data_IF_600887368182
#
_entry.id   IF_600887368182
#
_cell.length_a   1.000
_cell.length_b   1.000
_cell.length_c   1.000
_cell.angle_alpha   90.00
_cell.angle_beta   90.00
_cell.angle_gamma   90.00
#
_symmetry.space_group_name_H-M   'P 1'
#
loop_
_entity.id
_entity.type
_entity.pdbx_description
1 polymer ?
#
# COMPACT_ATOMS: atom_id res chain seq x y z
N UNK A 1 2.04 -4.90 -24.50
CA UNK A 1 1.11 -4.07 -24.92
C UNK A 1 1.09 -3.40 -25.84
N UNK A 2 -0.03 -2.98 -26.67
CA UNK A 2 -0.08 -1.82 -27.13
C UNK A 2 -1.37 -0.81 -27.27
N UNK A 3 -2.29 -1.44 -26.47
CA UNK A 3 -3.60 -1.23 -26.03
C UNK A 3 -3.23 -0.15 -24.69
N UNK A 4 -2.33 -0.15 -24.04
CA UNK A 4 -1.73 0.29 -22.32
C UNK A 4 -0.39 1.27 -22.50
N UNK A 5 -0.11 1.86 -21.23
CA UNK A 5 1.00 2.78 -21.38
C UNK A 5 1.95 1.93 -20.55
N UNK A 6 3.17 1.03 -21.15
CA UNK A 6 3.76 0.52 -20.14
C UNK A 6 5.01 0.63 -19.52
N UNK A 7 5.18 2.37 -19.78
CA UNK A 7 6.59 3.13 -19.19
C UNK A 7 5.96 4.44 -19.05
N UNK A 8 6.47 5.13 -17.51
CA UNK A 8 6.04 6.27 -17.45
C UNK A 8 7.19 7.14 -18.41
N UNK A 9 7.09 8.62 -18.47
CA UNK A 9 7.78 9.52 -18.82
C UNK A 9 9.12 9.57 -17.94
N UNK A 10 9.16 9.35 -16.91
CA UNK A 10 10.29 9.09 -15.74
C UNK A 10 11.00 7.84 -15.87
N UNK A 11 10.64 6.62 -16.87
CA UNK A 11 11.35 5.49 -17.22
C UNK A 11 10.93 4.30 -16.15
N UNK A 12 9.93 4.55 -15.19
CA UNK A 12 9.47 3.50 -14.58
C UNK A 12 8.75 2.37 -15.31
N UNK A 13 8.30 1.11 -15.07
CA UNK A 13 7.54 0.30 -15.74
C UNK A 13 6.04 0.51 -15.46
N UNK A 14 5.32 0.40 -15.82
CA UNK A 14 3.98 0.14 -15.69
C UNK A 14 3.65 -1.75 -15.84
N UNK A 15 3.32 -1.99 -14.37
CA UNK A 15 3.39 -3.58 -14.74
C UNK A 15 1.58 -3.98 -14.89
N UNK A 16 1.57 -4.62 -16.31
CA UNK A 16 0.88 -5.33 -16.67
C UNK A 16 0.93 -6.81 -16.99
N UNK A 17 -0.13 -7.41 -16.85
CA UNK A 17 -0.21 -8.82 -17.50
C UNK A 17 0.31 -8.75 -18.84
N UNK A 18 1.61 -9.85 -19.12
CA UNK A 18 1.94 -9.93 -20.33
C UNK A 18 3.37 -8.76 -20.58
N UNK A 19 3.17 -8.06 -19.60
CA UNK A 19 4.95 -6.90 -19.67
C UNK A 19 6.05 -7.35 -19.14
N UNK A 20 5.97 -8.93 -18.50
CA UNK A 20 7.31 -9.37 -17.56
C UNK A 20 7.35 -11.33 -17.80
N UNK A 21 8.01 -11.85 -17.80
CA UNK A 21 8.33 -13.11 -17.62
C UNK A 21 8.24 -13.73 -15.80
N UNK A 22 7.84 -14.47 -15.11
CA UNK A 22 7.60 -14.72 -14.08
C UNK A 22 8.99 -15.73 -13.95
N UNK A 23 8.92 -17.01 -14.40
CA UNK A 23 9.78 -17.53 -13.90
C UNK A 23 11.44 -16.83 -14.02
N UNK A 24 11.80 -15.61 -15.25
CA UNK A 24 12.90 -15.07 -15.27
C UNK A 24 13.26 -14.13 -13.84
N UNK A 25 12.18 -13.47 -13.17
CA UNK A 25 12.07 -12.89 -12.09
C UNK A 25 12.55 -13.48 -11.08
N UNK A 26 11.16 -14.70 -10.84
CA UNK A 26 11.33 -15.43 -9.85
C UNK A 26 13.01 -15.70 -9.41
N UNK A 27 13.61 -16.81 -10.73
CA UNK A 27 14.89 -17.17 -10.95
C UNK A 27 16.17 -15.94 -10.47
N UNK A 28 15.22 -14.73 -10.34
CA UNK A 28 16.47 -13.38 -10.41
C UNK A 28 16.14 -13.06 -8.22
N UNK A 29 15.02 -13.56 -7.98
CA UNK A 29 14.80 -12.83 -6.85
C UNK A 29 15.39 -14.25 -5.83
N UNK A 30 14.79 -15.62 -5.59
CA UNK A 30 14.91 -16.85 -5.28
C UNK A 30 16.72 -16.32 -4.49
N UNK A 31 17.16 -15.61 -5.58
CA UNK A 31 18.82 -16.15 -5.26
C UNK A 31 19.27 -14.94 -4.15
N UNK A 32 18.70 -14.19 -4.18
CA UNK A 32 18.70 -13.02 -2.79
C UNK A 32 18.18 -13.22 -1.75
N UNK A 33 17.51 -14.85 -1.67
CA UNK A 33 16.31 -14.58 -0.40
C UNK A 33 16.20 -13.43 0.37
N UNK A 34 15.27 -12.57 -0.30
CA UNK A 34 14.63 -11.34 0.53
C UNK A 34 13.43 -11.83 1.23
N UNK A 35 12.98 -11.27 1.99
CA UNK A 35 12.04 -11.18 2.65
C UNK A 35 11.29 -9.84 2.74
N UNK A 36 9.81 -10.12 1.96
CA UNK A 36 9.04 -9.31 2.23
C UNK A 36 8.13 -9.01 3.02
N UNK A 37 7.80 -7.55 3.75
CA UNK A 37 6.48 -7.56 4.95
C UNK A 37 5.25 -7.30 4.16
N UNK A 38 4.33 -7.00 4.75
CA UNK A 38 3.20 -6.74 4.35
C UNK A 38 2.25 -6.38 5.50
N UNK A 39 2.17 -5.16 5.45
CA UNK A 39 0.99 -4.68 6.80
C UNK A 39 0.06 -4.45 6.26
N UNK A 40 -1.35 -4.69 7.48
CA UNK A 40 -2.40 -4.73 6.95
C UNK A 40 -3.08 -4.23 8.12
N UNK A 41 -4.64 -3.36 8.55
CA UNK A 41 -5.27 -3.18 9.26
C UNK A 41 -6.56 -3.61 9.74
N UNK A 42 -6.75 -4.33 10.71
CA UNK A 42 -8.29 -4.83 10.71
C UNK A 42 -9.01 -4.43 11.81
N UNK A 43 -9.65 -3.53 12.17
CA UNK A 43 -9.87 -2.48 13.37
C UNK A 43 -11.46 -2.21 13.24
N UNK A 44 -12.27 -2.50 14.31
CA UNK A 44 -13.86 -2.42 14.52
C UNK A 44 -14.68 -3.38 13.15
N UNK A 45 -15.19 -2.43 12.03
CA UNK A 45 -16.03 -3.33 11.13
C UNK A 45 -15.43 -4.14 10.18
N UNK A 46 -13.65 -3.45 10.03
CA UNK A 46 -12.75 -4.62 9.38
C UNK A 46 -12.40 -6.00 9.45
N UNK A 47 -12.79 -6.09 11.17
CA UNK A 47 -12.24 -6.82 11.60
C UNK A 47 -12.75 -8.68 10.82
N UNK A 48 -13.90 -8.41 10.55
CA UNK A 48 -15.03 -9.76 9.20
C UNK A 48 -13.57 -9.79 8.27
N UNK A 49 -13.14 -8.90 7.85
CA UNK A 49 -12.26 -9.27 6.36
C UNK A 49 -10.78 -10.33 6.50
N UNK A 50 -10.49 -10.29 7.55
CA UNK A 50 -9.58 -10.82 8.27
C UNK A 50 -8.85 -12.34 7.55
N UNK A 51 -9.94 -13.01 7.54
CA UNK A 51 -10.27 -14.40 6.88
C UNK A 51 -9.61 -14.47 5.37
N UNK A 52 -10.47 -12.97 5.03
CA UNK A 52 -10.45 -13.75 3.66
C UNK A 52 -9.38 -13.24 2.81
N UNK A 53 -9.02 -12.02 3.52
CA UNK A 53 -8.36 -11.49 2.98
C UNK A 53 -6.61 -12.35 3.09
N UNK A 54 -6.18 -12.50 4.61
CA UNK A 54 -5.18 -13.91 4.80
C UNK A 54 -4.70 -15.18 4.29
N UNK A 55 -6.00 -15.71 3.96
CA UNK A 55 -6.56 -17.22 3.10
C UNK A 55 -6.05 -16.79 1.76
N UNK A 56 -6.50 -15.66 0.84
CA UNK A 56 -5.96 -15.04 -0.25
C UNK A 56 -4.78 -14.54 -0.50
N UNK A 57 -4.16 -13.77 0.33
CA UNK A 57 -2.77 -13.31 0.35
C UNK A 57 -1.70 -14.77 0.68
N UNK A 58 -1.85 -15.30 1.25
CA UNK A 58 -1.08 -16.63 1.38
C UNK A 58 -1.37 -17.67 0.25
N UNK A 59 -2.04 -17.55 -0.77
CA UNK A 59 -2.12 -18.52 -2.02
C UNK A 59 -1.65 -17.31 -2.39
N UNK A 60 -2.07 -16.63 -2.73
CA UNK A 60 -0.98 -15.81 -4.05
C UNK A 60 0.06 -14.51 -4.11
N UNK A 61 0.25 -14.03 -2.79
CA UNK A 61 0.92 -12.89 -2.36
C UNK A 61 2.41 -13.50 -2.13
N UNK A 62 2.87 -13.52 -3.56
CA UNK A 62 4.79 -13.45 -3.63
C UNK A 62 4.98 -15.33 -3.37
N UNK A 63 3.82 -15.83 -3.42
CA UNK A 63 3.77 -17.78 -3.31
C UNK A 63 5.16 -18.37 -3.24
N UNK A 64 5.77 -19.08 -2.77
CA UNK A 64 7.47 -19.30 -3.05
C UNK A 64 8.04 -18.26 -2.36
N UNK A 65 8.29 -17.74 -1.71
CA UNK A 65 9.14 -16.50 -1.24
C UNK A 65 8.57 -16.35 0.50
N UNK A 66 9.55 -15.97 0.64
CA UNK A 66 9.68 -15.46 2.64
C UNK A 66 8.66 -14.18 2.92
N UNK A 67 7.32 -14.50 3.12
CA UNK A 67 6.33 -13.07 3.50
C UNK A 67 6.08 -13.10 5.53
N UNK A 68 6.41 -11.84 5.40
CA UNK A 68 6.04 -11.40 7.22
C UNK A 68 4.62 -10.66 6.84
N UNK A 69 3.33 -11.20 7.27
CA UNK A 69 2.24 -10.77 7.66
C UNK A 69 1.91 -9.90 9.04
N UNK A 70 2.16 -8.74 8.56
CA UNK A 70 1.92 -8.02 10.21
C UNK A 70 0.68 -7.18 10.16
N UNK A 71 -0.72 -8.05 10.95
CA UNK A 71 -2.02 -7.94 11.19
C UNK A 71 -1.91 -6.65 12.42
N UNK A 72 -2.59 -5.40 11.75
CA UNK A 72 -2.94 -4.64 13.48
C UNK A 72 -4.03 -4.82 13.52
N UNK A 73 -4.87 -5.22 14.78
CA UNK A 73 -6.06 -5.14 15.08
C UNK A 73 -6.66 -5.14 16.15
N UNK A 74 -7.89 -4.56 16.63
CA UNK A 74 -7.82 -4.70 18.26
C UNK A 74 -8.74 -6.18 18.26
N UNK A 75 -9.34 -7.01 18.02
CA UNK A 75 -9.70 -8.14 18.43
C UNK A 75 -8.61 -9.14 18.08
N UNK A 76 -7.44 -9.27 18.35
CA UNK A 76 -6.74 -10.46 18.11
C UNK A 76 -7.13 -11.46 18.52
N UNK A 77 -7.87 -12.38 19.60
CA UNK A 77 -8.27 -13.01 19.47
C UNK A 77 -8.99 -13.93 18.43
N UNK A 78 -9.60 -13.25 17.62
CA UNK A 78 -10.46 -13.46 16.02
C UNK A 78 -9.54 -14.15 15.61
N UNK A 79 -7.99 -14.42 15.36
CA UNK A 79 -7.52 -14.73 14.32
C UNK A 79 -6.66 -16.06 14.99
N UNK A 80 -7.01 -16.69 15.99
CA UNK A 80 -6.40 -18.03 16.60
C UNK A 80 -6.76 -19.33 15.35
N UNK A 81 -7.11 -19.65 14.41
CA UNK A 81 -7.13 -20.57 13.77
C UNK A 81 -6.45 -20.24 12.09
N UNK A 82 -5.82 -19.40 11.58
CA UNK A 82 -5.10 -19.30 10.54
C UNK A 82 -3.91 -20.00 10.58
N UNK A 83 -3.61 -20.68 9.57
CA UNK A 83 -2.79 -21.75 9.50
C UNK A 83 -2.35 -21.44 8.24
N UNK A 84 -0.64 -20.26 8.00
CA UNK A 84 -0.14 -19.63 6.56
C UNK A 84 1.03 -21.01 6.09
N UNK A 85 1.09 -20.60 5.10
CA UNK A 85 2.27 -21.60 4.40
C UNK A 85 3.72 -21.56 4.99
N UNK A 86 4.36 -22.68 5.21
CA UNK A 86 5.50 -22.69 5.49
C UNK A 86 6.56 -21.64 5.93
N UNK A 87 6.47 -20.77 4.49
CA UNK A 87 7.18 -19.52 3.74
C UNK A 87 6.80 -18.19 4.68
N UNK A 88 4.76 -18.58 5.38
CA UNK A 88 4.35 -17.17 5.49
C UNK A 88 4.31 -16.81 7.15
N UNK A 89 5.01 -16.20 8.12
CA UNK A 89 4.64 -15.33 9.07
C UNK A 89 3.41 -14.65 9.72
N UNK A 90 2.54 -14.86 10.19
CA UNK A 90 2.12 -13.92 10.65
C UNK A 90 1.86 -13.45 12.02
N UNK A 91 2.18 -12.17 12.09
CA UNK A 91 2.70 -10.99 13.29
C UNK A 91 1.22 -10.54 14.31
N UNK A 92 0.21 -11.14 14.56
CA UNK A 92 -0.82 -10.10 15.11
C UNK A 92 -0.12 -9.03 16.31
N UNK A 93 -0.60 -7.64 16.06
CA UNK A 93 0.25 -7.15 16.82
C UNK A 93 -1.28 -6.19 17.71
N UNK A 94 -2.16 -6.15 18.67
CA UNK A 94 -2.65 -5.41 19.47
C UNK A 94 -2.54 -3.88 19.12
N UNK A 95 -4.07 -3.43 18.51
CA UNK A 95 -3.96 -2.22 18.95
C UNK A 95 -5.27 -1.85 19.91
N UNK A 96 -5.24 -0.61 20.73
CA UNK A 96 -6.01 -0.09 21.51
C UNK A 96 -6.87 0.30 20.71
N UNK A 97 -8.07 -0.34 20.80
CA UNK A 97 -9.27 0.45 20.56
C UNK A 97 -9.93 1.63 21.92
N UNK A 98 -9.93 2.30 21.47
CA UNK A 98 -10.54 3.70 22.20
C UNK A 98 -11.53 4.11 21.31
N UNK A 99 -12.75 4.28 21.68
CA UNK A 99 -14.43 4.19 21.26
C UNK A 99 -14.28 5.46 20.20
N UNK A 100 -13.40 5.30 19.47
CA UNK A 100 -12.58 6.24 18.36
C UNK A 100 -11.84 5.83 17.54
N UNK A 101 -11.44 5.08 16.95
CA UNK A 101 -10.16 4.88 15.82
C UNK A 101 -10.24 6.15 15.04
N UNK A 102 -10.99 7.20 14.88
CA UNK A 102 -11.18 8.47 14.71
C UNK A 102 -10.72 9.39 15.30
N UNK A 103 -10.28 8.98 16.63
CA UNK A 103 -10.11 9.76 18.12
C UNK A 103 -9.03 9.70 18.04
N UNK A 104 -8.50 8.88 17.80
CA UNK A 104 -6.41 8.29 18.34
C UNK A 104 -5.84 9.00 17.31
N UNK A 105 -5.25 10.04 17.91
CA UNK A 105 -4.92 11.05 16.91
C UNK A 105 -3.48 10.31 15.93
N UNK A 106 -3.70 8.87 15.42
CA UNK A 106 -2.32 7.98 15.18
C UNK A 106 -3.16 7.82 13.65
N UNK A 107 -2.57 8.09 12.90
CA UNK A 107 -2.83 7.94 11.31
C UNK A 107 -2.25 6.05 10.70
N UNK A 108 -2.73 5.34 9.78
CA UNK A 108 -1.73 4.23 9.37
C UNK A 108 -0.12 4.46 8.74
N UNK A 109 -0.47 5.73 8.60
CA UNK A 109 0.93 6.59 8.10
C UNK A 109 2.01 6.52 9.19
N UNK A 110 1.43 7.51 10.91
CA UNK A 110 2.48 7.10 11.31
C UNK A 110 2.60 5.70 12.49
N UNK A 111 1.49 4.76 12.14
CA UNK A 111 1.75 3.36 12.41
C UNK A 111 3.23 2.75 11.57
N UNK A 112 2.75 2.69 11.08
CA UNK A 112 3.58 2.23 9.97
C UNK A 112 5.14 2.77 9.85
N UNK A 113 5.27 4.07 10.02
CA UNK A 113 6.58 4.77 9.63
C UNK A 113 7.01 4.29 11.03
N UNK A 114 6.46 4.29 12.51
CA UNK A 114 6.99 3.97 13.97
C UNK A 114 7.37 2.48 14.11
N UNK A 115 6.43 1.47 13.28
CA UNK A 115 6.81 0.12 13.22
C UNK A 115 8.30 -0.19 12.30
N UNK A 116 8.69 0.77 11.52
CA UNK A 116 9.33 0.62 10.21
C UNK A 116 10.67 0.81 11.39
N UNK A 117 10.56 2.67 11.68
CA UNK A 117 11.93 2.63 12.42
C UNK A 117 12.03 1.56 13.89
N UNK A 118 11.07 1.11 14.37
CA UNK A 118 11.41 0.14 15.92
C UNK A 118 11.78 -1.07 15.24
N UNK A 119 11.09 -1.90 14.11
CA UNK A 119 11.38 -3.20 13.90
C UNK A 119 11.64 -3.31 12.87
N UNK A 120 10.27 -3.01 12.03
CA UNK A 120 10.39 -3.83 10.57
C UNK A 120 11.46 -3.70 9.63
N UNK A 121 12.62 -2.78 9.88
CA UNK A 121 14.13 -2.48 9.36
C UNK A 121 14.86 -3.27 9.33
N UNK A 122 14.52 -4.38 10.43
CA UNK A 122 15.34 -5.33 11.09
C UNK A 122 15.04 -6.81 10.20
N UNK A 123 13.55 -6.93 9.85
CA UNK A 123 12.82 -7.84 9.74
C UNK A 123 12.34 -8.31 8.28
N UNK A 124 12.75 -7.10 7.17
CA UNK A 124 12.13 -7.38 5.89
C UNK A 124 13.19 -6.31 5.56
N UNK A 125 13.10 -6.99 3.81
CA UNK A 125 13.79 -5.92 2.86
C UNK A 125 12.78 -5.04 1.83
N UNK A 126 11.61 -5.32 1.74
CA UNK A 126 10.58 -4.76 1.39
C UNK A 126 9.36 -4.79 2.00
N UNK A 127 8.65 -3.84 1.96
CA UNK A 127 7.53 -3.52 2.77
C UNK A 127 6.34 -3.06 1.95
N UNK A 128 5.02 -3.54 2.18
CA UNK A 128 3.79 -3.44 1.40
C UNK A 128 2.68 -3.12 1.98
N UNK A 129 2.20 -1.83 2.16
CA UNK A 129 0.73 -2.08 3.00
C UNK A 129 -0.48 -2.12 1.80
N UNK A 130 -1.33 -2.97 2.28
CA UNK A 130 -2.53 -3.61 2.20
C UNK A 130 -3.73 -3.28 2.48
N UNK A 131 -4.72 -2.79 1.85
CA UNK A 131 -6.18 -2.58 2.95
C UNK A 131 -6.68 -4.32 3.27
N UNK A 132 -7.07 -4.57 4.27
CA UNK A 132 -7.91 -5.95 4.76
C UNK A 132 -8.97 -5.97 4.04
N UNK A 133 -9.61 -5.09 3.66
CA UNK A 133 -11.27 -5.10 2.93
C UNK A 133 -11.07 -5.85 1.42
N UNK A 134 -9.83 -6.74 0.76
CA UNK A 134 -9.71 -7.24 -0.31
C UNK A 134 -9.50 -8.29 -0.74
N UNK A 135 -9.71 -9.05 -2.01
CA UNK A 135 -9.24 -10.71 -1.81
C UNK A 135 -8.30 -10.46 -3.11
N UNK A 136 -7.42 -11.26 -2.77
CA UNK A 136 -6.63 -11.61 -4.07
C UNK A 136 -7.41 -12.43 -4.78
N UNK A 137 -7.37 -12.44 -6.16
CA UNK A 137 -7.76 -13.69 -7.07
C UNK A 137 -6.62 -13.84 -8.09
N UNK A 138 -5.89 -13.74 -8.28
CA UNK A 138 -4.20 -14.08 -8.96
C UNK A 138 -3.43 -13.69 -8.28
N UNK A 139 -2.19 -14.33 -8.87
CA UNK A 139 -1.12 -14.60 -8.22
C UNK A 139 -0.62 -12.89 -8.40
N UNK A 140 0.21 -11.58 -7.50
CA UNK A 140 1.19 -11.21 -7.18
C UNK A 140 2.63 -11.67 -7.01
N UNK A 141 3.36 -11.72 -7.83
CA UNK A 141 4.36 -12.22 -7.38
C UNK A 141 5.56 -11.18 -7.46
N UNK A 142 6.95 -11.35 -7.47
CA UNK A 142 8.32 -10.67 -7.48
C UNK A 142 8.42 -9.14 -8.62
N UNK A 143 7.83 -9.70 -9.42
CA UNK A 143 7.27 -8.66 -10.63
C UNK A 143 6.84 -7.17 -9.51
N UNK A 144 5.97 -7.05 -8.25
CA UNK A 144 6.02 -5.85 -7.87
C UNK A 144 7.48 -5.30 -7.18
N UNK A 145 8.40 -6.24 -6.80
CA UNK A 145 9.35 -5.65 -6.26
C UNK A 145 10.08 -4.41 -6.49
N UNK A 146 10.12 -3.33 -6.10
CA UNK A 146 10.88 -2.09 -6.43
C UNK A 146 11.23 -1.30 -5.08
N UNK A 147 12.09 -0.19 -5.82
CA UNK A 147 12.67 0.96 -4.31
C UNK A 147 11.55 1.23 -3.54
N UNK A 148 10.39 2.23 -5.17
CA UNK A 148 9.60 2.86 -4.25
C UNK A 148 7.96 2.51 -5.56
N UNK A 149 6.95 1.96 -4.74
CA UNK A 149 6.29 1.22 -5.97
C UNK A 149 4.67 1.66 -5.59
N UNK A 150 4.17 2.33 -6.58
CA UNK A 150 2.85 2.86 -6.29
C UNK A 150 2.06 1.99 -7.35
N UNK A 151 0.35 2.54 -7.14
CA UNK A 151 -0.70 1.29 -7.71
C UNK A 151 -1.55 2.85 -7.97
N UNK A 152 -1.58 2.82 -9.65
CA UNK A 152 -2.92 3.24 -10.13
C UNK A 152 -4.21 3.16 -9.93
N UNK A 153 -4.92 3.64 -9.57
CA UNK A 153 -6.18 3.39 -9.04
C UNK A 153 -7.21 3.13 -10.49
N UNK A 154 -7.90 2.13 -10.31
CA UNK A 154 -8.97 2.18 -11.25
C UNK A 154 -10.10 3.50 -11.13
N UNK A 155 -9.89 4.07 -10.43
CA UNK A 155 -10.83 5.64 -10.52
C UNK A 155 -10.27 6.23 -11.35
N UNK A 156 -9.49 6.13 -11.94
CA UNK A 156 -8.10 7.05 -12.82
C UNK A 156 -9.52 6.52 -14.14
N UNK A 157 -10.26 5.63 -14.40
CA UNK A 157 -10.92 5.33 -15.14
C UNK A 157 -12.37 5.84 -15.14
N UNK A 158 -12.54 6.89 -14.28
CA UNK A 158 -13.71 7.28 -14.25
C UNK A 158 -14.12 8.69 -14.67
N UNK A 159 -14.97 9.42 -14.86
CA UNK A 159 -15.24 10.32 -15.22
C UNK A 159 -14.15 11.57 -14.39
N UNK A 160 -13.94 12.62 -14.90
CA UNK A 160 -12.96 13.34 -14.07
C UNK A 160 -11.73 13.42 -13.13
N UNK A 161 -11.06 11.92 -13.52
CA UNK A 161 -10.24 11.37 -12.44
C UNK A 161 -9.45 12.62 -11.74
N UNK A 162 -9.06 13.50 -12.64
CA UNK A 162 -8.64 15.37 -11.59
C UNK A 162 -9.03 15.53 -10.56
N UNK A 163 -10.45 15.58 -10.89
CA UNK A 163 -11.45 16.06 -9.28
C UNK A 163 -11.61 15.32 -8.44
N UNK A 164 -10.89 13.91 -8.36
CA UNK A 164 -10.60 13.00 -7.55
C UNK A 164 -9.09 12.74 -6.70
N UNK A 165 -8.49 13.31 -7.38
CA UNK A 165 -6.67 13.13 -7.44
C UNK A 165 -6.12 14.37 -6.31
N UNK A 166 -7.09 15.42 -6.64
CA UNK A 166 -6.11 17.03 -5.74
C UNK A 166 -7.05 17.65 -4.94
N UNK A 167 -6.29 17.48 -3.61
CA UNK A 167 -7.22 17.94 -2.65
C UNK A 167 -7.16 19.94 -3.31
N UNK A 168 -8.12 20.50 -3.30
CA UNK A 168 -8.34 21.75 -3.70
C UNK A 168 -7.91 22.89 -3.56
N UNK A 169 -7.75 22.52 -1.54
CA UNK A 169 -7.76 23.89 -0.55
C UNK A 169 -5.93 24.15 -0.86
N UNK A 170 -5.51 25.00 -1.21
CA UNK A 170 -4.01 25.69 -1.42
C UNK A 170 -3.42 25.48 0.07
N UNK A 171 -4.26 25.66 1.24
CA UNK A 171 -3.80 25.64 2.71
C UNK A 171 -3.54 24.10 2.87
N UNK A 172 -4.08 23.00 2.20
CA UNK A 172 -3.45 21.44 2.70
C UNK A 172 -2.50 21.04 1.97
N UNK A 173 -1.47 20.59 3.12
CA UNK A 173 -0.46 19.98 2.59
C UNK A 173 -0.49 19.08 1.83
N UNK A 174 -1.40 17.99 1.30
CA UNK A 174 -1.83 17.66 0.33
C UNK A 174 -2.32 18.14 -0.91
N UNK A 175 -2.02 19.90 -0.91
CA UNK A 175 -2.97 20.52 -2.51
C UNK A 175 -1.80 20.42 -3.37
N UNK A 176 -2.16 19.81 -4.24
CA UNK A 176 -2.08 19.66 -6.31
C UNK A 176 -2.40 21.20 -6.80
N UNK A 177 -1.27 21.11 -6.91
CA UNK A 177 -1.86 22.92 -8.04
C UNK A 177 -2.46 22.12 -9.39
N UNK A 178 -3.67 22.94 -10.05
CA UNK A 178 -4.05 22.31 -11.24
C UNK A 178 -3.06 22.21 -12.77
N UNK A 179 -3.20 21.11 -13.25
CA UNK A 179 -2.43 20.69 -14.40
C UNK A 179 -1.10 19.66 -14.03
N UNK A 180 -0.89 19.91 -12.45
CA UNK A 180 0.30 19.24 -12.10
C UNK A 180 0.12 17.36 -11.42
N UNK A 181 0.23 16.51 -12.41
CA UNK A 181 -0.50 14.93 -12.01
C UNK A 181 -0.25 14.56 -13.15
N UNK A 182 0.57 13.33 -12.83
CA UNK A 182 0.69 12.02 -13.45
C UNK A 182 -0.40 10.85 -13.38
N UNK A 183 -0.45 10.15 -12.55
CA UNK A 183 -1.70 9.27 -12.28
C UNK A 183 -2.44 10.01 -10.78
N UNK A 184 -3.22 8.96 -10.65
CA UNK A 184 -4.64 8.74 -9.44
C UNK A 184 -3.81 7.37 -8.80
N UNK A 185 -2.91 7.69 -7.76
CA UNK A 185 -2.71 6.37 -7.11
C UNK A 185 -3.29 6.04 -6.11
N UNK A 186 -3.64 4.84 -5.23
CA UNK A 186 -4.69 4.40 -4.49
C UNK A 186 -3.56 4.06 -2.83
N UNK A 187 -4.28 4.82 -2.15
CA UNK A 187 -3.25 4.14 -0.65
C UNK A 187 -3.61 2.72 -0.34
N UNK A 188 -4.74 1.91 -0.60
CA UNK A 188 -4.82 0.81 -0.41
C UNK A 188 -3.68 -0.02 -0.75
N UNK A 189 -3.11 -0.20 -1.93
CA UNK A 189 -2.12 -1.35 -2.70
C UNK A 189 -0.55 0.27 -2.89
N UNK A 190 0.44 0.06 -2.02
CA UNK A 190 1.75 0.63 -2.13
C UNK A 190 2.78 0.48 -1.35
N UNK A 191 4.23 0.40 -1.67
CA UNK A 191 5.08 -0.61 -0.96
C UNK A 191 6.99 -0.10 -1.38
N UNK A 192 7.34 -0.92 -1.32
CA UNK A 192 9.03 -0.83 -1.78
C UNK A 192 9.63 -0.88 -1.08
N UNK A 193 11.10 -0.99 -1.04
CA UNK A 193 12.30 -1.36 0.22
C UNK A 193 11.45 -0.40 1.25
N UNK A 194 12.33 -0.65 2.45
CA UNK A 194 11.78 -0.22 3.77
C UNK A 194 11.94 1.19 3.90
N UNK A 195 13.51 1.54 3.11
CA UNK A 195 13.90 2.87 3.25
C UNK A 195 12.88 3.94 2.80
N UNK A 196 12.26 3.40 1.07
CA UNK A 196 11.49 4.49 0.46
C UNK A 196 10.17 4.56 1.48
N UNK A 197 9.55 2.87 2.16
CA UNK A 197 8.33 3.05 2.52
C UNK A 197 8.55 4.02 3.72
N UNK A 198 9.64 4.38 4.74
CA UNK A 198 9.69 4.96 6.08
C UNK A 198 9.59 6.88 5.19
N UNK A 199 10.50 6.97 4.44
CA UNK A 199 10.65 8.48 3.84
C UNK A 199 8.77 8.47 3.42
N UNK A 200 7.92 7.92 2.91
CA UNK A 200 6.51 7.75 2.07
C UNK A 200 5.78 8.32 3.88
N UNK A 201 5.69 7.26 4.63
CA UNK A 201 4.99 7.05 5.59
C UNK A 201 5.48 8.39 6.56
N UNK A 202 6.30 8.40 6.62
CA UNK A 202 6.69 9.81 7.43
C UNK A 202 6.41 10.96 7.05
N UNK A 203 6.67 11.40 5.92
CA UNK A 203 6.36 12.58 5.10
C UNK A 203 4.81 12.82 5.30
N UNK A 204 3.93 11.59 4.96
CA UNK A 204 2.05 11.64 4.68
C UNK A 204 1.86 11.85 6.03
N UNK A 205 2.65 10.95 7.60
CA UNK A 205 1.90 11.74 8.57
C UNK A 205 2.71 13.00 9.10
N UNK A 206 3.50 13.57 8.60
CA UNK A 206 3.75 15.06 8.88
C UNK A 206 2.83 15.87 7.99
N UNK A 207 2.70 15.75 7.09
CA UNK A 207 2.01 16.34 6.72
C UNK A 207 0.50 16.27 7.04
N UNK A 208 -0.31 15.14 7.36
CA UNK A 208 -1.49 14.93 7.94
C UNK A 208 -1.48 15.84 9.41
N UNK A 209 -0.66 15.28 10.10
CA UNK A 209 -0.31 16.33 11.40
C UNK A 209 -0.60 18.31 11.18
N UNK A 210 0.27 18.31 10.12
CA UNK A 210 0.18 19.97 10.36
C UNK A 210 -0.92 20.27 9.45
N UNK A 211 -1.59 19.39 8.96
CA UNK A 211 -3.33 20.01 8.01
C UNK A 211 -4.17 19.80 9.45
N UNK A 212 -4.41 18.97 10.25
CA UNK A 212 -4.54 18.89 11.39
C UNK A 212 -4.53 19.79 12.67
N UNK A 213 -3.29 19.96 12.92
CA UNK A 213 -3.06 21.56 13.02
C UNK A 213 -3.35 22.84 13.04
N UNK A 214 -3.72 22.88 11.73
CA UNK A 214 -4.45 23.99 10.90
C UNK A 214 -6.05 23.89 10.63
N UNK A 215 -6.57 22.67 11.42
CA UNK A 215 -8.02 22.46 11.29
C UNK A 215 -8.09 21.94 9.89
N UNK A 216 -7.43 21.20 9.00
CA UNK A 216 -8.03 21.42 8.03
C UNK A 216 -7.88 19.62 8.21
N UNK A 217 -8.85 18.55 7.26
CA UNK A 217 -8.36 17.05 6.87
C UNK A 217 -8.84 17.52 5.33
N UNK A 218 -7.46 16.52 4.48
CA UNK A 218 -7.69 16.64 3.48
C UNK A 218 -8.84 15.57 2.74
N UNK A 219 -9.19 15.68 1.80
CA UNK A 219 -10.40 15.36 1.13
C UNK A 219 -10.46 13.39 1.26
N UNK A 220 -9.36 13.06 0.94
CA UNK A 220 -9.24 12.11 0.68
C UNK A 220 -7.93 11.34 1.91
N UNK A 221 -7.68 12.18 3.16
CA UNK A 221 -6.88 11.90 3.97
C UNK A 221 -5.56 11.46 3.60
N UNK A 222 -4.82 9.78 4.20
CA UNK A 222 -3.56 9.59 3.97
C UNK A 222 -3.23 9.50 2.21
N UNK A 223 -5.01 8.73 1.19
CA UNK A 223 -4.17 9.43 -0.01
C UNK A 223 -4.25 10.24 -0.66
N UNK A 224 -4.73 11.54 -0.56
CA UNK A 224 -4.17 12.72 -1.06
C UNK A 224 -3.01 13.01 -0.96
N UNK A 225 -2.24 12.80 0.36
CA UNK A 225 -0.80 13.37 0.93
C UNK A 225 -0.03 12.28 -0.12
N UNK A 226 -0.61 11.10 0.32
CA UNK A 226 0.31 9.90 -1.08
C UNK A 226 -0.20 10.58 -2.31
N UNK A 227 -0.77 10.65 -2.84
CA UNK A 227 -0.53 11.76 -4.11
C UNK A 227 0.63 12.55 -4.22
N UNK A 228 0.31 13.91 -3.44
CA UNK A 228 0.92 14.73 -3.60
C UNK A 228 2.61 14.19 -3.44
N UNK A 229 2.81 13.21 -2.55
CA UNK A 229 4.62 12.86 -2.09
C UNK A 229 4.55 12.44 -2.97
N UNK A 230 3.97 11.43 -3.87
CA UNK A 230 4.36 10.54 -5.71
C UNK A 230 4.55 11.40 -6.74
N UNK A 231 3.55 12.49 -6.69
CA UNK A 231 3.78 13.58 -7.43
C UNK A 231 5.45 14.41 -7.67
N UNK A 232 6.02 14.50 -6.08
CA UNK A 232 7.38 14.96 -6.05
C UNK A 232 8.37 13.99 -5.55
N UNK A 233 8.34 12.54 -5.55
CA UNK A 233 9.18 11.34 -5.80
C UNK A 233 8.49 10.26 -6.26
N UNK A 234 9.18 10.33 -7.59
CA UNK A 234 8.36 9.39 -8.78
C UNK A 234 8.74 7.80 -8.35
N UNK A 235 7.53 6.86 -8.19
CA UNK A 235 7.33 5.97 -8.02
C UNK A 235 8.34 5.28 -8.83
N UNK A 236 9.87 4.62 -8.59
CA UNK A 236 10.20 3.40 -9.32
C UNK A 236 9.97 2.02 -10.48
N UNK A 237 8.54 1.66 -9.88
CA UNK A 237 7.51 0.88 -10.52
C UNK A 237 6.19 1.50 -10.06
N UNK A 238 5.23 0.97 -11.19
CA UNK A 238 3.92 1.36 -11.25
C UNK A 238 3.11 -0.04 -11.40
N UNK A 239 2.04 0.08 -10.35
CA UNK A 239 1.22 -1.47 -10.45
C UNK A 239 0.50 -0.88 -11.22
N UNK A 240 -0.55 -1.26 -12.51
CA UNK A 240 -1.23 -1.28 -13.12
C UNK A 240 -2.67 -1.69 -12.17
N UNK A 241 -4.17 -1.24 -12.45
CA UNK A 241 -5.11 -1.67 -11.87
C UNK A 241 -5.64 -2.90 -11.79
N UNK A 242 -4.98 -3.88 -12.50
CA UNK A 242 -5.11 -5.01 -12.41
C UNK A 242 -4.56 -5.15 -10.73
N UNK A 243 -3.79 -4.70 -10.39
CA UNK A 243 -3.48 -5.33 -8.89
C UNK A 243 -4.23 -4.47 -7.45
N UNK A 244 -5.46 -3.63 -7.72
CA UNK A 244 -6.18 -3.08 -7.41
C UNK A 244 -7.52 -2.24 -7.88
N UNK A 245 -8.65 -3.35 -8.00
CA UNK A 245 -10.05 -3.39 -8.86
C UNK A 245 -10.79 -3.23 -7.70
N UNK A 246 -11.43 -1.60 -7.85
CA UNK A 246 -12.91 -1.52 -7.14
C UNK A 246 -14.07 -2.06 -8.46
N UNK A 247 -14.60 -3.16 -7.49
CA UNK A 247 -15.94 -3.73 -8.38
C UNK A 247 -17.09 -2.73 -9.03
N UNK A 248 -17.20 -1.79 -7.81
CA UNK A 248 -18.32 -0.94 -7.93
C UNK A 248 -18.35 0.47 -8.79
N UNK A 249 -16.81 0.06 -9.61
CA UNK A 249 -16.98 1.14 -11.31
C UNK A 249 -17.75 1.28 -12.02
#
# INVERSE_FOLDING_TARGET
RRDVLVLTPWLAPIVWEGTFSRDILDAQYVQKNLVTGVVTFAVEKYVPFIEGFMRSADKYFLAGHPVNFYLFTDNPEKVSHLQMAPENHLFVIPVQNHSGWQDISTSRMEIVSTYIHSRFQHEVDYLYSMDINVQLLAHIGVEIIDALVATISSWQFTPHPEDKASEPRPESQAAIPEGEWDFYYTASFYGGSVSEVYKLTRACSEGLMEDRENGIEARWQDESHLNKYLLHHKPTRLLSPEYYWDAEL
#
